data_IF_564988228221
#
_entry.id   IF_564988228221
#
_cell.length_a   1.000
_cell.length_b   1.000
_cell.length_c   1.000
_cell.angle_alpha   90.00
_cell.angle_beta   90.00
_cell.angle_gamma   90.00
#
_symmetry.space_group_name_H-M   'P 1'
#
loop_
_entity.id
_entity.type
_entity.pdbx_description
1 polymer ?
#
# COMPACT_ATOMS: atom_id res chain seq x y z
N UNK A 1 2.09 -2.60 5.39
CA UNK A 1 3.33 -2.55 6.55
C UNK A 1 4.77 -2.95 6.05
N UNK A 2 4.80 -4.77 6.24
CA UNK A 2 5.87 -5.51 6.20
C UNK A 2 6.87 -5.18 5.10
N UNK A 3 6.15 -5.05 3.38
CA UNK A 3 6.62 -4.61 2.21
C UNK A 3 7.24 -3.41 2.13
N UNK A 4 6.53 -2.54 3.03
CA UNK A 4 7.25 -1.23 2.76
C UNK A 4 8.47 -1.20 3.95
N UNK A 5 8.33 -1.53 4.77
CA UNK A 5 9.70 -1.68 5.66
C UNK A 5 10.67 -2.36 5.48
N UNK A 6 10.24 -3.38 4.25
CA UNK A 6 11.24 -4.31 3.93
C UNK A 6 12.24 -3.60 2.92
N UNK A 7 11.03 -2.49 1.92
CA UNK A 7 11.96 -1.38 1.20
C UNK A 7 12.59 -0.82 1.56
N UNK A 8 11.91 0.35 3.02
CA UNK A 8 13.05 0.87 3.82
C UNK A 8 13.98 0.42 4.04
N UNK A 9 14.43 -0.45 4.61
CA UNK A 9 15.70 -1.79 5.27
C UNK A 9 16.44 -2.11 4.04
N UNK A 10 15.74 -2.16 2.58
CA UNK A 10 16.59 -2.83 1.65
C UNK A 10 16.72 -4.09 1.26
N UNK A 11 15.62 -4.64 2.40
CA UNK A 11 15.72 -5.80 2.39
C UNK A 11 14.70 -6.59 1.50
N UNK A 12 14.81 -7.97 1.28
CA UNK A 12 13.88 -8.44 0.43
C UNK A 12 12.39 -8.52 1.03
N UNK A 13 11.42 -8.70 -0.01
CA UNK A 13 10.03 -8.78 0.00
C UNK A 13 9.66 -9.99 0.59
N UNK A 14 9.35 -10.39 1.73
CA UNK A 14 8.86 -11.67 2.40
C UNK A 14 7.87 -12.79 1.54
N UNK A 15 8.21 -13.80 0.92
CA UNK A 15 7.80 -14.50 0.02
C UNK A 15 6.55 -14.84 0.44
N UNK A 16 5.69 -15.10 1.68
CA UNK A 16 4.68 -14.76 1.78
C UNK A 16 3.38 -13.64 0.94
N UNK A 17 4.57 -11.83 0.87
CA UNK A 17 3.83 -10.88 0.41
C UNK A 17 3.47 -10.84 -1.38
N UNK A 18 4.45 -12.01 -1.63
CA UNK A 18 4.81 -12.21 -3.60
C UNK A 18 3.37 -11.91 -4.25
N UNK A 19 2.63 -13.44 -4.00
CA UNK A 19 1.78 -13.69 -4.26
C UNK A 19 0.28 -13.05 -4.00
N UNK A 20 0.13 -12.16 -3.38
CA UNK A 20 -1.17 -11.49 -2.49
C UNK A 20 -1.36 -10.03 -3.42
N UNK A 21 -1.91 -10.31 -4.35
CA UNK A 21 -2.69 -9.18 -5.02
C UNK A 21 -4.40 -9.29 -4.72
N UNK A 22 -4.98 -8.43 -4.45
CA UNK A 22 -6.35 -8.45 -4.18
C UNK A 22 -6.75 -8.19 -5.50
N UNK A 23 -7.91 -8.75 -5.33
CA UNK A 23 -9.01 -8.62 -6.94
C UNK A 23 -9.41 -7.41 -6.96
N UNK A 24 -9.91 -6.75 -5.54
CA UNK A 24 -10.75 -5.11 -5.53
C UNK A 24 -9.88 -5.02 -4.89
N UNK A 25 -9.46 -3.19 -5.47
CA UNK A 25 -9.03 -2.42 -4.38
C UNK A 25 -9.09 -2.19 -3.43
N UNK A 26 -8.31 -1.79 -2.05
CA UNK A 26 -8.81 -1.93 -1.01
C UNK A 26 -8.13 -0.02 -0.57
N UNK A 27 -8.83 0.57 0.28
CA UNK A 27 -8.95 1.59 0.66
C UNK A 27 -9.19 1.24 2.25
N UNK A 28 -7.97 2.58 3.44
CA UNK A 28 -8.82 2.88 4.27
C UNK A 28 -9.93 3.64 4.26
N UNK A 29 -9.94 4.64 3.66
CA UNK A 29 -11.09 5.39 3.84
C UNK A 29 -12.23 5.57 2.19
N UNK A 30 -13.51 5.16 2.83
CA UNK A 30 -14.81 5.25 2.22
C UNK A 30 -15.35 6.42 1.64
N UNK A 31 -13.93 7.63 1.64
CA UNK A 31 -14.31 8.58 0.81
C UNK A 31 -14.04 8.74 0.04
N UNK A 32 -14.76 9.14 -1.46
CA UNK A 32 -14.13 9.33 -2.41
C UNK A 32 -13.05 10.14 -2.65
N UNK A 33 -12.62 11.38 -2.36
CA UNK A 33 -11.56 12.44 -1.72
C UNK A 33 -10.86 11.33 -1.73
N UNK A 34 -10.71 11.17 -0.33
CA UNK A 34 -9.63 10.62 -0.06
C UNK A 34 -9.16 9.09 -0.24
N UNK A 35 -9.98 7.92 -1.78
CA UNK A 35 -9.84 7.27 -2.24
C UNK A 35 -8.53 7.91 -3.40
N UNK A 36 -9.05 8.91 -4.26
CA UNK A 36 -8.30 9.73 -5.36
C UNK A 36 -7.22 10.27 -4.51
N UNK A 37 -7.21 10.80 -3.86
CA UNK A 37 -5.26 11.02 -2.79
C UNK A 37 -5.09 9.90 -2.82
N UNK A 38 -5.50 8.63 -2.43
CA UNK A 38 -4.34 7.21 -1.95
C UNK A 38 -4.13 6.90 -3.74
N UNK A 39 -5.06 6.99 -4.10
CA UNK A 39 -4.73 6.74 -5.78
C UNK A 39 -3.43 7.53 -6.40
N UNK A 40 -3.03 8.59 -5.74
CA UNK A 40 -2.23 9.64 -6.55
C UNK A 40 -1.01 9.27 -5.94
N UNK A 41 -0.83 8.83 -4.21
CA UNK A 41 0.11 8.86 -3.14
C UNK A 41 0.94 7.90 -2.71
N UNK A 42 0.01 6.70 -3.16
CA UNK A 42 -0.01 5.45 -3.12
C UNK A 42 1.22 4.67 -3.53
N UNK A 43 1.81 4.25 -2.63
CA UNK A 43 3.49 3.97 -2.94
C UNK A 43 3.27 3.00 -3.82
N UNK A 44 4.22 2.69 -4.70
CA UNK A 44 4.50 1.86 -5.93
C UNK A 44 4.25 0.12 -5.33
N UNK A 45 5.48 -0.03 -4.28
CA UNK A 45 5.48 -1.19 -3.24
C UNK A 45 3.89 -1.95 -2.89
N UNK A 46 2.61 -1.03 -2.85
CA UNK A 46 1.03 -1.22 -2.30
C UNK A 46 0.43 -1.35 -3.51
N UNK A 47 0.61 -0.09 -4.27
CA UNK A 47 -0.05 -0.23 -6.09
C UNK A 47 0.01 -1.72 -6.36
N UNK A 48 0.94 -2.38 -6.91
CA UNK A 48 0.88 -3.61 -7.25
C UNK A 48 0.34 -4.77 -6.50
N UNK A 49 -0.13 -4.85 -4.82
CA UNK A 49 -1.03 -5.42 -4.35
C UNK A 49 -2.74 -5.20 -4.36
N UNK A 50 -2.65 -3.46 -5.54
CA UNK A 50 -4.02 -3.46 -4.90
C UNK A 50 -4.40 -2.48 -3.59
N UNK A 51 -3.39 -2.35 -2.79
CA UNK A 51 -3.41 -1.51 -1.88
C UNK A 51 -3.40 -0.06 -1.86
N UNK A 52 -4.41 0.77 -2.31
CA UNK A 52 -4.34 2.68 -1.87
C UNK A 52 -4.32 2.80 -0.86
N UNK A 53 -3.42 3.37 -0.26
CA UNK A 53 -3.12 4.24 0.76
C UNK A 53 -2.45 5.52 0.91
N UNK A 54 -2.34 6.52 1.37
CA UNK A 54 -1.92 7.59 1.15
C UNK A 54 -0.39 7.35 2.24
N UNK A 55 0.60 8.14 1.93
CA UNK A 55 1.62 8.29 2.89
C UNK A 55 1.99 8.63 4.18
N UNK A 56 1.03 9.40 4.28
CA UNK A 56 0.40 9.98 5.19
C UNK A 56 -0.29 9.34 6.27
N UNK A 57 -1.06 8.18 5.94
CA UNK A 57 -1.52 7.54 6.67
C UNK A 57 -0.80 6.21 6.80
N UNK A 58 0.30 6.02 6.13
CA UNK A 58 1.56 4.90 6.82
C UNK A 58 2.30 5.61 7.53
N UNK A 59 2.93 6.76 7.55
CA UNK A 59 3.31 7.02 8.69
C UNK A 59 2.69 7.70 10.32
N UNK A 60 1.07 7.45 10.23
CA UNK A 60 0.23 7.94 11.21
C UNK A 60 -0.02 6.24 12.10
N UNK A 61 0.42 5.48 11.62
CA UNK A 61 0.21 3.85 11.92
C UNK A 61 0.80 3.20 12.31
#
# INVERSE_FOLDING_TARGET
MAEHLAAQLDLAPPEWSRSRTLATPWFPSSLPSKRMEALVWAPAAFRKHGVYLSARDLEAA
#
